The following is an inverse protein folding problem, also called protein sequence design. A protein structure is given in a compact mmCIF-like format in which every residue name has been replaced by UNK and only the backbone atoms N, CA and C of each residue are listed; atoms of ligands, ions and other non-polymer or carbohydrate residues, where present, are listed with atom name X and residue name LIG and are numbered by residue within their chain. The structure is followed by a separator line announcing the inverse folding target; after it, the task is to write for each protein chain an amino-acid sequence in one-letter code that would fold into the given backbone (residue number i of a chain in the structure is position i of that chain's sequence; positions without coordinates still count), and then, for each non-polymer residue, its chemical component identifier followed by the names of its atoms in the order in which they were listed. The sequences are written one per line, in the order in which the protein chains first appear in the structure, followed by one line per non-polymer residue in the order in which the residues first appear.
data_IF_710740836613
#
_entry.id   IF_710740836613
#
_cell.length_a   1.000
_cell.length_b   1.000
_cell.length_c   1.000
_cell.angle_alpha   90.00
_cell.angle_beta   90.00
_cell.angle_gamma   90.00
#
_symmetry.space_group_name_H-M   'P 1'
#
loop_
_entity.id
_entity.type
_entity.pdbx_description
1 polymer ?
#
# COMPACT_ATOMS: atom_id res chain seq x y z
N UNK A 1 25.56 28.43 -4.29
CA UNK A 1 24.77 27.61 -3.75
C UNK A 1 23.74 27.22 -4.65
N UNK A 2 23.75 26.13 -5.09
CA UNK A 2 22.75 25.48 -6.07
C UNK A 2 21.55 25.38 -5.01
N UNK A 3 20.37 25.62 -5.77
CA UNK A 3 18.79 25.24 -5.44
C UNK A 3 17.86 24.46 -6.46
N UNK A 4 17.27 23.62 -6.15
CA UNK A 4 16.40 22.98 -6.93
C UNK A 4 15.73 24.35 -7.47
N UNK A 5 15.11 24.49 -8.76
CA UNK A 5 14.00 25.22 -8.80
C UNK A 5 12.67 24.29 -9.55
N UNK A 6 13.25 23.36 -9.90
CA UNK A 6 12.11 22.73 -10.52
C UNK A 6 11.34 22.51 -9.13
N UNK A 7 9.58 21.95 -9.53
CA UNK A 7 8.67 21.61 -8.56
C UNK A 7 8.85 20.03 -8.11
N UNK A 8 9.17 19.55 -7.21
CA UNK A 8 9.51 18.44 -6.98
C UNK A 8 8.07 17.70 -6.50
N UNK A 9 8.07 16.44 -7.34
CA UNK A 9 6.95 15.96 -7.55
C UNK A 9 6.66 14.70 -6.32
N UNK A 10 5.79 14.29 -5.73
CA UNK A 10 5.21 13.03 -4.83
C UNK A 10 6.00 11.97 -5.21
N UNK A 11 6.98 11.56 -4.03
CA UNK A 11 7.71 10.36 -3.56
C UNK A 11 7.18 9.11 -3.45
N UNK A 12 7.72 7.91 -3.88
CA UNK A 12 7.29 6.53 -4.20
C UNK A 12 6.03 6.17 -2.87
N UNK A 13 6.75 6.62 -1.54
CA UNK A 13 6.07 6.06 -0.50
C UNK A 13 4.51 6.87 0.03
N UNK A 14 4.76 8.48 -0.42
CA UNK A 14 3.48 9.30 -0.70
C UNK A 14 2.11 8.91 -1.81
N UNK A 15 2.30 8.44 -2.89
CA UNK A 15 1.98 7.72 -3.74
C UNK A 15 0.97 6.31 -3.45
N UNK A 16 2.08 5.45 -2.94
CA UNK A 16 1.51 4.19 -2.51
C UNK A 16 0.43 4.30 -1.74
N UNK A 17 0.60 4.81 -0.35
CA UNK A 17 0.03 4.77 0.92
C UNK A 17 -1.86 5.18 0.12
N UNK A 18 -1.81 6.19 -0.64
CA UNK A 18 -3.22 6.33 -1.11
C UNK A 18 -3.14 5.56 -2.15
N UNK A 19 -2.61 4.66 -3.18
CA UNK A 19 -2.96 3.74 -4.22
C UNK A 19 -3.66 2.71 -2.82
N UNK A 20 -2.88 2.22 -2.04
CA UNK A 20 -3.24 0.91 -0.79
C UNK A 20 -5.01 1.37 -0.97
N UNK A 21 -4.88 2.68 -0.19
CA UNK A 21 -6.27 3.12 0.38
C UNK A 21 -7.16 3.06 -0.86
N UNK A 22 -7.31 3.83 -1.74
CA UNK A 22 -8.03 3.83 -2.87
C UNK A 22 -8.34 2.28 -3.22
N UNK A 23 -7.74 1.22 -3.83
CA UNK A 23 -7.89 0.10 -4.04
C UNK A 23 -8.73 -0.52 -2.85
N UNK A 24 -8.64 -0.62 -1.87
CA UNK A 24 -9.26 -0.97 -0.59
C UNK A 24 -10.21 -0.34 -0.55
N UNK A 25 -10.67 0.66 -0.87
CA UNK A 25 -12.20 1.25 -1.20
C UNK A 25 -13.06 0.63 -2.07
N UNK A 26 -12.41 0.76 -3.39
CA UNK A 26 -13.03 0.35 -4.66
C UNK A 26 -13.28 -1.31 -4.51
N UNK A 27 -12.23 -2.47 -4.18
CA UNK A 27 -12.58 -3.14 -3.71
C UNK A 27 -13.17 -4.29 -2.75
N UNK A 28 -13.76 -3.27 -1.84
CA UNK A 28 -14.06 -4.26 -0.61
C UNK A 28 -15.55 -3.73 -0.54
N UNK A 29 -15.74 -2.32 -1.27
CA UNK A 29 -17.23 -2.10 -1.68
C UNK A 29 -17.89 -3.08 -2.91
N UNK A 30 -17.49 -3.40 -4.00
CA UNK A 30 -17.39 -4.29 -4.43
C UNK A 30 -17.33 -5.76 -4.24
N UNK A 31 -16.82 -6.28 -3.35
CA UNK A 31 -16.68 -7.57 -1.97
C UNK A 31 -18.17 -7.16 -1.59
N UNK A 32 -18.30 -6.33 -1.09
CA UNK A 32 -19.75 -6.44 -0.16
C UNK A 32 -20.86 -6.61 -1.08
N UNK A 33 -20.78 -5.65 -2.46
CA UNK A 33 -22.20 -6.07 -3.59
C UNK A 33 -22.01 -7.42 -4.00
N UNK A 34 -21.32 -8.01 -3.73
CA UNK A 34 -21.03 -9.17 -4.29
C UNK A 34 -21.50 -10.70 -3.42
N UNK A 35 -21.11 -9.89 -2.20
CA UNK A 35 -21.54 -11.33 -1.15
C UNK A 35 -22.67 -10.39 -0.07
N UNK A 36 -23.09 -9.76 -0.65
CA UNK A 36 -24.38 -9.16 0.14
C UNK A 36 -24.08 -8.83 1.63
N UNK A 37 -22.83 -7.87 1.98
CA UNK A 37 -22.42 -7.67 3.27
C UNK A 37 -23.12 -5.67 3.44
N UNK A 38 -23.21 -5.20 4.66
CA UNK A 38 -24.34 -4.87 4.93
C UNK A 38 -23.36 -3.30 5.68
N UNK A 39 -22.09 -4.12 5.98
CA UNK A 39 -20.80 -3.61 6.98
C UNK A 39 -21.02 -1.79 6.54
N UNK A 40 -20.83 -0.91 7.41
CA UNK A 40 -20.43 0.54 7.25
C UNK A 40 -18.99 0.55 7.34
N UNK A 41 -18.46 0.07 6.20
CA UNK A 41 -17.02 0.24 6.36
C UNK A 41 -16.10 1.35 6.13
N UNK A 42 -15.06 2.18 6.36
CA UNK A 42 -14.45 3.34 6.16
C UNK A 42 -12.92 3.19 6.09
N UNK A 43 -12.23 3.60 4.64
CA UNK A 43 -11.08 3.27 4.76
C UNK A 43 -10.12 5.11 5.03
N UNK A 44 -9.54 5.20 5.79
CA UNK A 44 -8.66 6.22 6.07
C UNK A 44 -7.16 6.14 5.92
N UNK A 45 -6.56 7.13 5.83
CA UNK A 45 -5.20 7.92 5.90
C UNK A 45 -4.76 8.36 6.87
N UNK A 46 -3.99 7.68 7.57
CA UNK A 46 -3.08 7.93 9.23
C UNK A 46 -4.27 8.01 10.50
N UNK A 47 -5.43 7.91 9.97
CA UNK A 47 -6.22 7.92 11.40
C UNK A 47 -5.40 7.51 12.58
N UNK A 48 -5.48 8.53 13.55
CA UNK A 48 -5.16 8.64 14.83
C UNK A 48 -6.77 7.91 15.60
N UNK A 49 -7.93 8.21 15.69
CA UNK A 49 -8.92 7.66 16.48
C UNK A 49 -9.72 7.02 15.59
N UNK A 50 -9.88 5.22 16.06
CA UNK A 50 -9.86 4.26 14.96
C UNK A 50 -11.64 4.46 14.60
N UNK A 51 -12.31 4.98 15.54
CA UNK A 51 -14.05 4.71 15.47
C UNK A 51 -14.87 5.58 16.06
N UNK A 52 -15.86 6.27 14.81
CA UNK A 52 -17.00 6.69 15.31
C UNK A 52 -18.27 6.05 15.73
N UNK A 53 -19.34 6.13 16.35
CA UNK A 53 -20.39 5.51 16.62
C UNK A 53 -20.94 4.99 15.48
N UNK A 54 -20.72 5.23 14.59
CA UNK A 54 -21.59 5.21 13.23
C UNK A 54 -20.95 4.13 12.30
N UNK A 55 -19.53 3.50 12.53
CA UNK A 55 -18.80 2.64 11.66
C UNK A 55 -18.87 1.07 12.31
N UNK A 56 -18.87 0.29 11.66
CA UNK A 56 -18.61 -1.28 11.82
C UNK A 56 -17.64 -1.62 11.68
N UNK A 57 -16.85 -1.27 10.71
CA UNK A 57 -15.20 -1.38 9.77
C UNK A 57 -14.70 -0.35 9.98
N UNK A 58 -13.36 -0.01 10.56
CA UNK A 58 -12.78 0.91 10.06
C UNK A 58 -11.33 0.08 9.80
N UNK A 59 -10.34 0.56 8.48
CA UNK A 59 -9.54 0.31 8.07
C UNK A 59 -8.55 1.80 7.92
N UNK A 60 -7.48 1.57 8.59
CA UNK A 60 -6.19 2.93 7.94
C UNK A 60 -5.22 2.08 7.59
N UNK A 61 -5.00 2.80 6.91
CA UNK A 61 -3.50 2.84 5.87
C UNK A 61 -2.65 3.98 6.30
N UNK A 62 -1.50 3.50 7.10
CA UNK A 62 -0.48 4.51 7.76
C UNK A 62 1.37 4.14 6.90
N UNK A 63 1.44 4.64 6.61
CA UNK A 63 3.49 4.75 6.50
C UNK A 63 4.01 4.72 7.56
N UNK A 64 4.96 3.61 7.57
CA UNK A 64 6.03 3.79 9.01
C UNK A 64 7.15 3.89 8.72
N UNK A 65 7.75 3.13 8.02
CA UNK A 65 8.97 3.26 7.62
C UNK A 65 9.55 2.76 5.87
N UNK A 66 10.55 3.46 5.17
CA UNK A 66 10.94 3.08 4.60
C UNK A 66 12.30 3.09 4.41
N UNK A 67 13.05 1.62 4.09
CA UNK A 67 14.23 0.81 4.23
C UNK A 67 15.29 1.60 2.73
N UNK A 68 16.18 1.94 2.43
CA UNK A 68 17.09 2.59 1.69
C UNK A 68 18.43 1.71 1.28
N UNK A 69 18.46 0.44 0.98
CA UNK A 69 19.43 -0.03 1.07
C UNK A 69 20.45 0.13 -0.21
N UNK A 70 19.88 -0.04 -0.99
CA UNK A 70 20.69 0.43 -2.60
C UNK A 70 20.50 1.61 -3.54
N UNK A 71 21.86 2.13 -3.03
CA UNK A 71 22.13 3.52 -3.92
C UNK A 71 22.58 3.38 -5.34
N UNK A 72 21.88 3.89 -6.37
CA UNK A 72 22.74 4.20 -7.79
C UNK A 72 22.49 5.57 -7.86
N UNK A 73 23.36 5.96 -8.55
CA UNK A 73 23.39 7.30 -9.20
C UNK A 73 21.80 7.20 -10.05
N UNK A 74 20.98 6.51 -10.04
CA UNK A 74 19.82 6.79 -11.46
C UNK A 74 18.73 6.79 -10.35
N UNK A 75 18.70 6.05 -9.03
CA UNK A 75 17.47 6.29 -8.19
C UNK A 75 18.06 5.01 -7.01
N UNK A 76 17.21 5.17 -6.10
CA UNK A 76 17.26 4.70 -5.28
C UNK A 76 16.01 3.33 -5.06
N UNK A 77 16.14 2.54 -4.49
CA UNK A 77 14.60 1.22 -4.07
C UNK A 77 14.77 1.31 -2.54
N UNK A 78 13.85 1.32 -2.45
CA UNK A 78 13.23 1.44 -1.19
C UNK A 78 12.42 0.24 -0.85
N UNK A 79 12.44 0.05 0.15
CA UNK A 79 11.23 -1.06 1.17
C UNK A 79 10.60 0.08 1.97
N UNK A 80 8.95 0.61 1.36
CA UNK A 80 8.15 0.93 1.89
C UNK A 80 7.60 -0.20 2.80
N UNK A 81 7.25 0.15 4.36
CA UNK A 81 6.37 -0.95 5.28
C UNK A 81 5.60 0.05 5.32
N UNK A 82 4.07 -0.37 5.49
CA UNK A 82 2.60 0.16 5.51
C UNK A 82 1.92 -0.81 6.75
N UNK A 83 1.39 -0.36 7.86
CA UNK A 83 0.72 -0.97 8.68
C UNK A 83 -1.08 -0.25 8.01
N UNK A 84 -1.74 -1.47 7.82
CA UNK A 84 -2.88 -1.63 7.65
C UNK A 84 -3.74 -1.98 8.61
N UNK A 85 -4.30 -1.63 9.60
CA UNK A 85 -5.49 -1.43 10.65
C UNK A 85 -6.46 -1.67 10.51
N UNK A 86 -6.97 -2.67 10.76
CA UNK A 86 -8.51 -2.96 10.86
C UNK A 86 -9.68 -3.40 12.06
N UNK A 87 -9.86 -2.13 12.50
CA UNK A 87 -11.30 -1.94 13.49
C UNK A 87 -12.25 -2.86 13.28
N UNK A 88 -13.03 -3.91 14.29
CA UNK A 88 -14.26 -4.36 13.70
C UNK A 88 -14.95 -4.23 15.36
N UNK A 89 -16.33 -3.61 15.15
CA UNK A 89 -16.91 -3.39 16.41
C UNK A 89 -17.67 -4.62 15.76
N UNK A 90 -18.86 -4.97 16.75
CA UNK A 90 -19.50 -6.22 16.88
C UNK A 90 -21.03 -5.68 17.65
N UNK A 91 -22.29 -6.02 17.18
CA UNK A 91 -23.55 -5.99 18.29
C UNK A 91 -23.53 -7.30 18.69
N UNK A 92 -24.06 -7.96 19.79
CA UNK A 92 -24.57 -8.86 20.46
C UNK A 92 -26.35 -9.00 20.11
N UNK A 93 -26.19 -10.56 19.30
CA UNK A 93 -27.26 -11.22 19.09
C UNK A 93 -27.86 -12.77 20.32
N UNK A 94 -28.87 -12.78 19.50
CA UNK A 94 -29.38 -14.50 20.67
C UNK A 94 -28.25 -15.36 20.77
N UNK A 95 -27.70 -15.81 19.83
CA UNK A 95 -27.05 -16.40 19.18
C UNK A 95 -25.07 -16.37 19.77
N UNK A 96 -25.02 -15.45 19.68
CA UNK A 96 -23.19 -14.81 19.88
C UNK A 96 -23.20 -13.42 20.48
N UNK A 97 -21.91 -13.77 20.85
CA UNK A 97 -21.73 -12.29 22.06
C UNK A 97 -21.67 -11.10 20.98
N UNK A 98 -21.50 -10.04 21.06
CA UNK A 98 -21.10 -8.67 20.45
C UNK A 98 -19.23 -8.98 20.25
N UNK A 99 -18.56 -9.34 21.22
CA UNK A 99 -16.98 -10.11 21.00
C UNK A 99 -17.03 -11.07 19.88
N UNK A 100 -17.54 -11.66 19.90
CA UNK A 100 -17.44 -12.85 18.87
C UNK A 100 -18.38 -12.28 17.48
N UNK A 101 -19.05 -11.23 17.45
CA UNK A 101 -19.39 -10.95 16.38
C UNK A 101 -18.63 -10.35 15.90
N UNK A 102 -17.44 -9.44 16.44
CA UNK A 102 -16.59 -8.31 16.36
C UNK A 102 -15.46 -9.31 15.53
N UNK A 103 -15.18 -10.39 16.30
CA UNK A 103 -14.09 -11.59 15.94
C UNK A 103 -14.14 -12.05 14.66
N UNK A 104 -15.68 -12.10 14.52
CA UNK A 104 -15.87 -13.36 13.08
C UNK A 104 -15.98 -12.09 12.27
N UNK A 105 -16.16 -10.70 12.04
CA UNK A 105 -16.42 -9.52 11.00
C UNK A 105 -14.57 -9.54 10.82
N UNK A 106 -13.71 -9.35 12.15
CA UNK A 106 -12.33 -9.23 11.87
C UNK A 106 -11.87 -9.99 10.68
N UNK A 107 -11.81 -10.95 11.07
CA UNK A 107 -11.16 -12.01 10.27
C UNK A 107 -12.12 -12.23 8.82
N UNK A 108 -12.96 -11.74 8.46
CA UNK A 108 -13.91 -11.67 7.33
C UNK A 108 -12.85 -10.38 6.94
N UNK A 109 -12.75 -9.30 7.21
CA UNK A 109 -12.16 -8.09 6.69
C UNK A 109 -10.90 -8.19 6.51
N UNK A 110 -9.83 -8.90 7.62
CA UNK A 110 -8.70 -9.65 6.97
C UNK A 110 -8.53 -10.59 5.84
N UNK A 111 -9.14 -11.10 5.81
CA UNK A 111 -9.20 -12.25 5.16
C UNK A 111 -9.33 -11.40 3.39
N UNK A 112 -10.03 -10.49 3.22
CA UNK A 112 -10.60 -9.48 2.40
C UNK A 112 -9.08 -9.06 2.19
N UNK A 113 -8.86 -7.94 2.61
CA UNK A 113 -7.56 -6.96 2.56
C UNK A 113 -6.58 -7.43 2.43
N UNK A 114 -6.41 -8.68 3.27
CA UNK A 114 -4.90 -9.99 2.31
C UNK A 114 -4.93 -10.26 1.00
N UNK A 115 -6.45 -10.82 0.50
CA UNK A 115 -6.82 -11.49 -0.70
C UNK A 115 -6.78 -10.28 -2.01
N UNK A 116 -7.11 -9.16 -1.37
CA UNK A 116 -7.21 -7.74 -2.67
C UNK A 116 -5.60 -7.23 -2.67
N UNK A 117 -4.72 -6.88 -1.75
CA UNK A 117 -3.58 -6.74 -1.70
C UNK A 117 -2.49 -8.10 -2.35
N UNK A 118 -2.98 -8.96 -2.08
CA UNK A 118 -1.93 -9.99 -2.71
C UNK A 118 -2.00 -10.50 -4.10
N UNK A 119 -3.62 -9.72 -4.21
CA UNK A 119 -3.66 -10.21 -5.95
C UNK A 119 -2.76 -9.76 -7.25
N UNK A 120 -2.80 -11.02 -8.04
CA UNK A 120 -2.22 -10.12 -9.24
C UNK A 120 -2.41 -8.93 -10.12
N UNK A 121 -4.06 -8.82 -9.60
CA UNK A 121 -4.69 -7.52 -10.67
C UNK A 121 -3.94 -6.32 -10.18
N UNK A 122 -3.68 -6.07 -8.95
CA UNK A 122 -2.59 -5.28 -7.98
C UNK A 122 -1.09 -5.02 -8.29
N UNK A 123 -0.44 -6.23 -9.11
CA UNK A 123 0.85 -6.54 -8.78
C UNK A 123 1.63 -4.84 -8.68
N UNK A 124 1.12 -4.16 -9.62
CA UNK A 124 1.88 -2.34 -9.69
C UNK A 124 0.93 -1.23 -8.73
N UNK A 125 0.30 -2.00 -8.58
CA UNK A 125 -0.72 -1.18 -7.35
C UNK A 125 -1.32 -0.29 -8.21
N UNK A 126 -1.54 -0.28 -9.64
CA UNK A 126 -2.13 0.56 -10.68
C UNK A 126 -1.12 1.69 -11.11
N UNK A 127 -0.08 1.30 -10.88
CA UNK A 127 1.65 2.74 -10.94
C UNK A 127 1.56 2.10 -11.99
N UNK A 128 2.25 3.31 -12.98
CA UNK A 128 3.28 2.81 -14.25
C UNK A 128 4.23 1.82 -13.45
N UNK A 129 4.50 0.88 -14.99
CA UNK A 129 5.58 -0.16 -15.13
C UNK A 129 6.66 0.38 -14.14
N UNK A 130 7.45 -0.53 -13.30
CA UNK A 130 9.19 0.35 -12.85
C UNK A 130 9.05 0.68 -11.64
N UNK A 131 7.79 1.52 -11.39
CA UNK A 131 7.97 2.08 -9.62
C UNK A 131 7.59 1.10 -8.79
N UNK A 132 7.11 -0.13 -8.87
CA UNK A 132 7.09 -0.59 -7.75
C UNK A 132 7.47 -2.15 -8.21
N UNK A 133 8.63 -2.43 -7.44
CA UNK A 133 9.60 -3.89 -7.97
C UNK A 133 9.18 -5.26 -7.08
N UNK A 134 8.30 -4.79 -6.35
CA UNK A 134 7.70 -6.06 -5.58
C UNK A 134 6.86 -5.58 -4.15
N UNK A 135 5.74 -6.63 -4.02
CA UNK A 135 4.68 -6.25 -2.60
C UNK A 135 4.44 -7.83 -2.07
N UNK A 136 4.40 -7.62 -0.86
CA UNK A 136 3.77 -8.55 -0.04
C UNK A 136 3.32 -8.17 1.72
N UNK A 137 2.42 -9.44 1.82
CA UNK A 137 2.06 -9.22 2.99
C UNK A 137 3.45 -9.64 4.47
N UNK A 138 3.76 -9.08 4.86
CA UNK A 138 4.72 -9.82 6.00
C UNK A 138 4.22 -10.50 6.99
N UNK A 139 3.47 -9.79 7.62
CA UNK A 139 2.99 -10.11 9.08
C UNK A 139 1.42 -9.84 8.94
N UNK A 140 0.27 -10.77 9.74
CA UNK A 140 -0.99 -10.21 10.93
C UNK A 140 -0.72 -10.09 12.07
N UNK A 141 -1.44 -9.83 12.80
CA UNK A 141 -0.94 -9.57 14.56
C UNK A 141 -2.37 -9.11 14.87
N UNK A 142 -3.11 -10.45 15.33
CA UNK A 142 -4.29 -9.73 15.99
C UNK A 142 -3.65 -9.37 17.59
N UNK A 143 -4.39 -8.27 18.33
CA UNK A 143 -4.24 -7.62 19.34
C UNK A 143 -5.89 -7.52 20.45
N UNK A 144 -5.60 -8.34 21.09
CA UNK A 144 -6.92 -8.48 21.90
C UNK A 144 -7.22 -7.29 23.05
N UNK A 145 -6.05 -6.37 23.36
CA UNK A 145 -6.02 -5.33 23.83
C UNK A 145 -5.75 -3.86 23.39
N UNK A 146 -7.27 -3.29 22.91
CA UNK A 146 -7.64 -2.40 22.56
C UNK A 146 -7.30 -1.19 23.86
N UNK A 147 -6.81 -1.52 24.68
CA UNK A 147 -6.06 -0.81 25.98
C UNK A 147 -4.81 -0.11 25.71
N UNK A 148 -3.89 -0.59 24.98
CA UNK A 148 -2.48 0.04 24.51
C UNK A 148 -2.87 1.05 23.09
N UNK A 149 -3.72 1.33 22.80
CA UNK A 149 -4.22 2.63 21.51
C UNK A 149 -4.83 3.92 22.54
N UNK A 150 -4.37 4.42 23.72
CA UNK A 150 -4.57 5.37 24.30
C UNK A 150 -5.89 5.67 25.16
N UNK A 151 -6.34 6.28 26.32
CA UNK A 151 -6.76 5.94 27.11
C UNK A 151 -8.12 6.70 26.58
N UNK A 152 -8.90 5.85 25.78
CA UNK A 152 -10.23 6.18 25.26
C UNK A 152 -11.49 5.92 26.22
N UNK A 153 -11.35 6.34 27.38
CA UNK A 153 -12.40 6.11 28.34
C UNK A 153 -13.82 5.86 28.14
N UNK A 154 -14.19 6.70 26.76
CA UNK A 154 -15.60 6.74 26.96
C UNK A 154 -16.43 5.16 25.52
N UNK A 155 -15.04 4.42 25.06
CA UNK A 155 -15.52 3.20 24.79
C UNK A 155 -15.69 2.01 25.18
N UNK A 156 -16.90 1.32 25.49
CA UNK A 156 -16.97 0.31 26.34
C UNK A 156 -16.38 -0.92 25.38
N UNK A 157 -15.07 -0.78 25.31
CA UNK A 157 -13.85 -1.28 24.80
C UNK A 157 -14.09 -3.23 23.91
N UNK A 158 -14.92 -3.96 25.13
CA UNK A 158 -15.33 -4.59 24.69
C UNK A 158 -15.99 -5.68 23.75
N UNK A 159 -16.42 -4.74 22.74
CA UNK A 159 -16.88 -4.73 21.49
C UNK A 159 -16.08 -4.55 20.40
N UNK A 160 -15.07 -4.31 20.40
CA UNK A 160 -14.28 -3.75 19.16
C UNK A 160 -13.02 -5.07 19.37
N UNK A 161 -12.66 -5.49 18.37
CA UNK A 161 -11.60 -6.21 17.75
C UNK A 161 -10.72 -5.61 16.66
N UNK A 162 -9.32 -5.87 16.77
CA UNK A 162 -8.40 -5.03 16.45
C UNK A 162 -7.19 -6.15 15.75
N UNK A 163 -6.91 -6.10 14.49
CA UNK A 163 -5.87 -6.65 13.39
C UNK A 163 -4.99 -5.38 13.09
N UNK A 164 -3.71 -5.93 12.41
CA UNK A 164 -2.22 -5.13 12.41
C UNK A 164 -2.28 -5.84 11.56
N UNK A 165 -2.08 -5.63 10.08
CA UNK A 165 -1.27 -6.26 8.84
C UNK A 165 -0.04 -5.57 8.40
N UNK A 166 1.32 -6.14 8.01
CA UNK A 166 2.14 -5.75 7.86
C UNK A 166 2.51 -6.01 6.33
N UNK A 167 2.39 -4.45 5.41
CA UNK A 167 2.25 -4.78 3.96
C UNK A 167 3.82 -3.94 3.43
N UNK A 168 4.48 -5.16 2.92
CA UNK A 168 5.65 -4.26 2.07
C UNK A 168 5.74 -3.80 0.84
N UNK A 169 6.30 -2.88 0.22
CA UNK A 169 6.36 -2.12 -0.99
C UNK A 169 7.52 -2.01 -1.24
N UNK A 170 8.49 -2.93 -2.29
CA UNK A 170 9.48 -2.54 -2.61
C UNK A 170 8.91 -1.60 -3.64
N UNK A 171 9.57 0.32 -3.75
CA UNK A 171 9.28 1.21 -4.40
C UNK A 171 10.55 1.69 -5.46
N UNK A 172 10.48 2.39 -6.25
CA UNK A 172 11.80 2.62 -7.13
C UNK A 172 11.53 3.84 -7.22
N UNK A 173 12.41 4.53 -6.36
CA UNK A 173 12.41 6.30 -6.69
C UNK A 173 13.20 7.23 -7.86
N UNK A 174 12.74 7.49 -8.84
CA UNK A 174 13.63 8.16 -9.79
C UNK A 174 14.13 9.66 -9.03
N UNK A 175 15.34 9.75 -8.59
CA UNK A 175 15.76 10.67 -8.27
C UNK A 175 16.08 11.56 -9.73
N UNK A 176 15.51 12.33 -10.60
CA UNK A 176 15.94 13.04 -11.29
C UNK A 176 17.17 13.47 -11.06
N UNK A 177 18.26 12.41 -11.86
CA UNK A 177 20.10 13.31 -11.80
C UNK A 177 19.57 14.69 -12.28
N UNK A 178 20.39 15.66 -11.68
CA UNK A 178 20.73 17.11 -12.38
C UNK A 178 20.74 17.10 -13.46
N UNK A 179 19.66 17.71 -14.50
CA UNK A 179 19.53 18.01 -15.67
C UNK A 179 21.02 18.70 -15.97
N UNK A 180 21.98 18.91 -15.60
CA UNK A 180 23.07 19.94 -15.57
C UNK A 180 23.89 19.65 -17.45
N UNK A 181 23.45 18.64 -17.91
CA UNK A 181 24.10 18.37 -19.55
C UNK A 181 22.58 17.54 -19.96
N UNK A 182 22.19 18.67 -20.95
CA UNK A 182 21.13 18.11 -22.11
C UNK A 182 22.84 17.35 -22.77
N UNK A 183 22.65 15.85 -23.10
CA UNK A 183 23.55 15.35 -24.19
C UNK A 183 23.02 16.03 -25.44
N UNK A 184 23.84 17.12 -25.88
CA UNK A 184 23.53 17.05 -27.31
C UNK A 184 24.10 16.58 -28.01
N UNK A 185 22.81 15.54 -28.57
CA UNK A 185 23.24 14.91 -29.85
C UNK A 185 24.15 13.71 -29.33
N UNK A 186 24.30 12.48 -29.22
CA UNK A 186 24.63 11.53 -29.51
C UNK A 186 23.17 10.25 -30.30
N UNK A 187 23.28 10.87 -31.56
CA UNK A 187 22.40 10.24 -32.68
C UNK A 187 22.87 9.24 -32.60
N UNK A 188 23.41 7.58 -32.64
CA UNK A 188 23.93 6.47 -32.21
C UNK A 188 22.76 6.12 -33.00
N UNK A 189 22.69 5.69 -34.49
CA UNK A 189 22.35 5.31 -35.15
C UNK A 189 23.12 3.82 -34.69
N UNK A 190 21.78 2.35 -34.25
CA UNK A 190 22.54 1.26 -33.89
C UNK A 190 21.54 0.14 -35.14
N UNK A 191 22.38 0.13 -36.21
CA UNK A 191 21.78 -0.71 -36.91
C UNK A 191 22.50 -2.43 -36.88
N UNK A 192 21.27 -3.15 -37.33
CA UNK A 192 21.82 -4.70 -37.19
C UNK A 192 22.01 -4.95 -38.77
N UNK A 193 23.41 -5.72 -38.79
CA UNK A 193 23.82 -6.33 -39.87
C UNK A 193 23.60 -8.08 -39.46
N UNK A 194 22.46 -8.70 -40.30
CA UNK A 194 22.86 -10.39 -40.16
C UNK A 194 23.98 -10.24 -41.17
N UNK A 195 24.78 -11.42 -40.49
CA UNK A 195 25.97 -12.28 -41.86
C UNK A 195 26.02 -13.93 -41.65
N UNK A 196 26.02 -14.31 -42.18
CA UNK A 196 26.39 -15.53 -42.00
C UNK A 196 27.59 -16.08 -40.99
N UNK A 197 27.79 -15.56 -40.33
CA UNK A 197 28.30 -15.47 -39.23
C UNK A 197 28.30 -14.72 -37.69
N UNK A 198 26.71 -14.50 -38.11
CA UNK A 198 26.24 -14.28 -36.73
C UNK A 198 25.53 -12.47 -36.94
N UNK A 199 24.99 -12.21 -36.18
CA UNK A 199 24.74 -10.56 -36.03
C UNK A 199 25.66 -9.77 -35.52
N UNK A 200 25.90 -8.59 -36.52
CA UNK A 200 27.15 -7.71 -36.16
C UNK A 200 26.60 -6.21 -35.38
N UNK A 201 26.79 -5.55 -34.53
CA UNK A 201 26.54 -4.22 -34.26
C UNK A 201 26.85 -3.61 -34.80
N UNK A 202 26.74 -2.38 -35.53
CA UNK A 202 27.23 -1.29 -35.96
C UNK A 202 27.21 -0.22 -35.22
N UNK A 203 27.65 0.68 -34.87
CA UNK A 203 27.46 2.03 -34.57
C UNK A 203 27.94 3.18 -35.15
N UNK A 204 26.78 3.48 -36.31
CA UNK A 204 27.42 4.82 -36.91
C UNK A 204 27.31 6.03 -36.16
N UNK A 205 28.56 6.96 -35.69
CA UNK A 205 28.54 8.32 -35.40
C UNK A 205 27.88 9.55 -36.29
#
# INVERSE_FOLDING_TARGET
MAVINEKIGLQGFEIVDNKIAEILVEEIKNQQDLQGFDDVVEVFLERIIPFDKNNDVVITVAFKEANYGDFTTAGSQGQCLYFIDIFCSGVGNTDHTASENARKKLFRYIGLVRYILSSAKFQTLGLPLGIIGGKYLQKITLDTDYSNFGNHSNYDGSNIRFARLIFVVRVTENQKLWDGYELLGNNTNITYENSANGTKLVFNN
#
